data_IF_260849476199
#
_entry.id   IF_260849476199
#
_cell.length_a   1.000
_cell.length_b   1.000
_cell.length_c   1.000
_cell.angle_alpha   90.00
_cell.angle_beta   90.00
_cell.angle_gamma   90.00
#
_symmetry.space_group_name_H-M   'P 1'
#
loop_
_entity.id
_entity.type
_entity.pdbx_description
1 polymer ?
#
# COMPACT_ATOMS: atom_id res chain seq x y z
N UNK A 1 -25.40 47.71 -80.38
CA UNK A 1 -24.54 46.83 -80.43
C UNK A 1 -23.70 47.72 -79.25
N UNK A 2 -24.26 49.33 -78.92
CA UNK A 2 -23.10 49.57 -77.95
C UNK A 2 -23.95 49.42 -76.55
N UNK A 3 -25.59 49.06 -76.14
CA UNK A 3 -26.15 49.37 -74.95
C UNK A 3 -25.71 47.48 -74.31
N UNK A 4 -25.55 46.68 -75.17
CA UNK A 4 -25.31 45.24 -74.98
C UNK A 4 -24.04 45.15 -73.94
N UNK A 5 -23.06 45.90 -74.60
CA UNK A 5 -21.18 45.85 -73.82
C UNK A 5 -21.68 46.32 -72.81
N UNK A 6 -22.12 47.35 -72.31
CA UNK A 6 -22.34 48.12 -71.30
C UNK A 6 -22.66 47.00 -69.83
N UNK A 7 -23.97 46.65 -70.75
CA UNK A 7 -24.22 45.49 -69.42
C UNK A 7 -23.69 44.71 -69.25
N UNK A 8 -22.66 43.72 -70.02
CA UNK A 8 -21.94 42.54 -69.45
C UNK A 8 -20.79 43.28 -68.48
N UNK A 9 -20.25 45.07 -69.12
CA UNK A 9 -19.27 45.38 -67.99
C UNK A 9 -19.81 45.25 -66.69
N UNK A 10 -20.88 46.02 -66.51
CA UNK A 10 -21.21 46.09 -65.21
C UNK A 10 -21.48 44.91 -64.33
N UNK A 11 -22.20 43.93 -65.20
CA UNK A 11 -22.40 42.54 -64.35
C UNK A 11 -21.00 42.04 -64.38
N UNK A 12 -19.96 42.18 -64.78
CA UNK A 12 -18.76 41.41 -64.17
C UNK A 12 -18.01 42.38 -63.05
N UNK A 13 -17.95 43.29 -63.30
CA UNK A 13 -17.51 44.31 -62.41
C UNK A 13 -18.48 44.00 -60.80
N UNK A 14 -19.90 44.25 -60.94
CA UNK A 14 -20.76 43.26 -59.80
C UNK A 14 -20.61 41.93 -58.98
N UNK A 15 -19.92 41.17 -59.92
CA UNK A 15 -19.24 39.48 -59.95
C UNK A 15 -17.82 40.17 -58.87
N UNK A 16 -17.38 40.48 -59.26
CA UNK A 16 -16.03 40.65 -58.49
C UNK A 16 -15.79 41.76 -57.47
N UNK A 17 -16.95 42.50 -56.95
CA UNK A 17 -17.32 43.19 -55.87
C UNK A 17 -17.55 42.00 -54.84
N UNK A 18 -18.97 41.05 -55.25
CA UNK A 18 -19.42 40.14 -54.18
C UNK A 18 -18.43 39.12 -54.22
N UNK A 19 -17.45 38.96 -54.79
CA UNK A 19 -16.32 37.42 -54.36
C UNK A 19 -15.52 38.18 -54.04
N UNK A 20 -15.04 39.64 -53.37
CA UNK A 20 -14.42 40.33 -52.15
C UNK A 20 -14.71 39.82 -51.09
N UNK A 21 -16.06 40.35 -50.54
CA UNK A 21 -16.91 39.80 -49.44
C UNK A 21 -16.59 38.94 -48.91
N UNK A 22 -16.41 37.74 -49.51
CA UNK A 22 -17.10 36.45 -48.73
C UNK A 22 -15.62 35.81 -48.51
N UNK A 23 -14.17 36.72 -48.31
CA UNK A 23 -12.93 36.19 -48.14
C UNK A 23 -12.56 36.29 -46.61
N UNK A 24 -13.48 37.27 -46.28
CA UNK A 24 -12.43 37.69 -44.87
C UNK A 24 -13.71 37.89 -43.36
N UNK A 25 -14.67 36.27 -43.15
CA UNK A 25 -15.09 36.38 -42.03
C UNK A 25 -14.20 34.57 -41.17
N UNK A 26 -12.94 34.55 -41.37
CA UNK A 26 -12.89 33.93 -40.35
C UNK A 26 -12.18 34.95 -39.24
N UNK A 27 -12.66 34.93 -38.66
CA UNK A 27 -13.06 35.60 -36.88
C UNK A 27 -12.05 34.88 -35.90
N UNK A 28 -11.25 35.16 -35.08
CA UNK A 28 -10.26 34.46 -33.92
C UNK A 28 -11.35 33.01 -33.32
N UNK A 29 -12.07 32.73 -33.34
CA UNK A 29 -12.67 31.71 -32.56
C UNK A 29 -11.76 30.76 -32.26
N UNK A 30 -10.81 30.11 -32.87
CA UNK A 30 -9.81 29.30 -32.58
C UNK A 30 -8.98 29.89 -31.50
N UNK A 31 -8.68 30.77 -31.18
CA UNK A 31 -7.48 31.29 -30.36
C UNK A 31 -7.73 31.53 -28.96
N UNK A 32 -10.02 31.60 -28.77
CA UNK A 32 -10.27 32.09 -27.61
C UNK A 32 -10.41 30.33 -26.53
N UNK A 33 -10.63 29.45 -27.43
CA UNK A 33 -11.02 28.16 -26.95
C UNK A 33 -9.78 27.00 -26.48
N UNK A 34 -8.13 27.51 -27.28
CA UNK A 34 -6.80 27.25 -26.69
C UNK A 34 -6.49 27.63 -25.44
N UNK A 35 -6.58 28.93 -24.90
CA UNK A 35 -6.51 29.46 -24.20
C UNK A 35 -7.86 29.03 -22.97
N UNK A 36 -8.78 28.98 -23.05
CA UNK A 36 -10.07 28.15 -22.02
C UNK A 36 -9.20 26.36 -21.68
N UNK A 37 -9.31 25.89 -22.49
CA UNK A 37 -8.32 24.47 -22.45
C UNK A 37 -7.06 24.49 -21.60
N UNK A 38 -6.32 25.67 -22.16
CA UNK A 38 -4.83 25.62 -21.00
C UNK A 38 -4.89 26.07 -19.54
N UNK A 39 -6.28 27.34 -19.51
CA UNK A 39 -6.05 27.57 -18.15
C UNK A 39 -7.13 26.55 -17.40
N UNK A 40 -8.06 25.67 -18.11
CA UNK A 40 -8.74 24.89 -17.22
C UNK A 40 -7.51 23.69 -16.76
N UNK A 41 -6.97 23.04 -17.82
CA UNK A 41 -5.67 22.40 -17.39
C UNK A 41 -4.91 22.94 -16.27
N UNK A 42 -4.38 23.82 -16.07
CA UNK A 42 -3.69 24.70 -15.25
C UNK A 42 -4.41 24.83 -13.97
N UNK A 43 -5.27 24.93 -13.82
CA UNK A 43 -6.31 25.13 -12.18
C UNK A 43 -6.51 23.76 -12.30
N UNK A 44 -7.09 22.27 -13.00
CA UNK A 44 -7.18 21.72 -12.74
C UNK A 44 -5.79 21.09 -12.35
N UNK A 45 -4.64 21.71 -12.37
CA UNK A 45 -3.45 20.78 -12.34
C UNK A 45 -2.97 21.51 -10.94
N UNK A 46 -3.69 22.48 -10.30
CA UNK A 46 -3.14 23.47 -9.36
C UNK A 46 -3.93 22.65 -8.15
N UNK A 47 -4.81 22.16 -7.94
CA UNK A 47 -6.15 22.05 -7.69
C UNK A 47 -5.94 20.64 -7.10
N UNK A 48 -4.57 19.86 -8.03
CA UNK A 48 -4.85 18.23 -7.89
C UNK A 48 -3.09 18.19 -7.15
N UNK A 49 -2.13 19.38 -7.21
CA UNK A 49 -0.98 19.46 -6.58
C UNK A 49 -0.97 19.99 -4.84
N UNK A 50 -2.40 20.94 -4.71
CA UNK A 50 -2.89 21.23 -3.61
C UNK A 50 -3.16 19.97 -2.92
N UNK A 51 -4.52 19.22 -3.17
CA UNK A 51 -4.80 18.31 -2.55
C UNK A 51 -4.19 16.99 -2.11
N UNK A 52 -2.76 16.91 -3.07
CA UNK A 52 -1.48 16.14 -2.95
C UNK A 52 -1.08 16.50 -1.84
N UNK A 53 -0.58 17.84 -1.39
CA UNK A 53 0.04 18.18 -0.64
C UNK A 53 -0.26 18.26 0.88
N UNK A 54 -2.09 18.68 0.76
CA UNK A 54 -2.08 18.12 1.93
C UNK A 54 -2.58 17.01 2.05
N UNK A 55 -3.06 16.25 1.37
CA UNK A 55 -3.07 14.14 1.63
C UNK A 55 -1.64 14.17 2.13
N UNK A 56 -0.32 14.36 1.77
CA UNK A 56 0.99 13.80 2.38
C UNK A 56 1.00 14.38 3.83
N UNK A 57 0.78 15.60 3.89
CA UNK A 57 0.58 15.89 5.44
C UNK A 57 -0.44 15.44 6.50
N UNK A 58 -1.34 14.78 6.05
CA UNK A 58 -2.38 14.26 6.94
C UNK A 58 -2.34 12.89 6.64
N UNK A 59 -1.40 12.36 5.79
CA UNK A 59 -0.94 11.06 6.05
C UNK A 59 0.91 10.56 6.59
N UNK A 60 0.97 11.57 6.58
CA UNK A 60 2.58 11.75 7.87
C UNK A 60 2.26 12.34 8.92
N UNK A 61 1.52 13.09 9.52
CA UNK A 61 1.03 13.11 10.82
C UNK A 61 -0.01 12.55 11.65
N UNK A 62 -0.67 11.22 10.79
CA UNK A 62 -1.64 10.15 11.05
C UNK A 62 -0.91 9.37 11.99
N UNK A 63 -1.48 9.72 13.83
CA UNK A 63 -0.96 8.37 14.88
C UNK A 63 -1.10 7.50 14.97
N UNK A 64 -2.62 7.40 14.60
CA UNK A 64 -3.16 6.44 14.61
C UNK A 64 -2.93 5.11 13.57
N UNK A 65 -3.72 3.75 13.72
CA UNK A 65 -3.66 2.52 13.00
C UNK A 65 -3.94 3.04 11.83
N UNK A 66 -3.67 2.80 10.49
CA UNK A 66 -3.78 2.94 9.40
C UNK A 66 -5.25 2.22 8.88
N UNK A 67 -5.82 2.57 7.77
CA UNK A 67 -7.35 2.04 7.39
C UNK A 67 -6.94 0.83 7.31
N UNK A 68 -8.33 0.33 7.09
CA UNK A 68 -8.35 -1.36 6.48
C UNK A 68 -7.05 -2.40 6.88
N UNK A 69 -6.93 -2.22 8.15
CA UNK A 69 -5.58 -2.93 9.01
C UNK A 69 -6.28 -4.02 10.42
N UNK A 70 -6.07 -5.11 10.16
CA UNK A 70 -6.49 -6.28 11.14
C UNK A 70 -5.20 -6.77 12.00
N UNK A 71 -6.33 -7.75 13.02
CA UNK A 71 -5.54 -8.44 13.30
C UNK A 71 -6.14 -9.32 13.46
N UNK A 72 -5.66 -11.04 13.70
CA UNK A 72 -6.70 -12.15 13.28
C UNK A 72 -8.30 -11.94 13.02
N UNK A 73 -8.83 -11.53 11.90
CA UNK A 73 -9.77 -10.76 11.57
C UNK A 73 -10.36 -9.70 12.14
N UNK A 74 -10.11 -9.06 13.37
CA UNK A 74 -11.02 -8.11 13.67
C UNK A 74 -10.36 -6.69 13.12
N UNK A 75 -11.17 -6.41 13.14
CA UNK A 75 -10.59 -4.55 12.46
C UNK A 75 -10.18 -3.94 13.40
N UNK A 76 -8.79 -3.20 13.14
CA UNK A 76 -7.95 -2.12 14.34
C UNK A 76 -7.78 -1.11 13.89
N UNK A 77 -8.68 -0.82 12.39
CA UNK A 77 -8.45 0.36 11.81
C UNK A 77 -8.74 1.58 12.81
N UNK A 78 -8.34 2.77 12.61
CA UNK A 78 -8.29 3.73 12.86
C UNK A 78 -8.09 3.92 14.92
N UNK A 79 -8.04 2.91 15.51
CA UNK A 79 -7.56 2.74 17.15
C UNK A 79 -6.36 3.65 16.75
N UNK A 80 -6.17 4.20 18.00
CA UNK A 80 -5.14 4.65 19.11
C UNK A 80 -4.19 3.92 19.40
N UNK A 81 -3.11 4.52 20.29
CA UNK A 81 -2.03 3.47 20.99
C UNK A 81 -2.90 2.70 22.21
N UNK A 82 -3.44 3.81 22.76
CA UNK A 82 -3.80 3.26 23.68
C UNK A 82 -4.86 2.21 23.52
N UNK A 83 -6.07 2.52 22.63
CA UNK A 83 -7.00 1.72 22.51
C UNK A 83 -6.93 0.22 21.87
N UNK A 84 -5.70 0.22 21.09
CA UNK A 84 -5.01 -0.56 20.99
C UNK A 84 -4.40 -1.67 21.51
N UNK A 85 -3.69 -1.30 22.77
CA UNK A 85 -2.97 -1.45 23.72
C UNK A 85 -4.23 -2.46 24.67
N UNK A 86 -5.12 -1.60 25.29
CA UNK A 86 -6.34 -2.57 26.10
C UNK A 86 -6.95 -3.31 25.17
N UNK A 87 -7.09 -3.68 24.30
CA UNK A 87 -7.43 -4.68 22.82
C UNK A 87 -6.91 -5.66 23.23
N UNK A 88 -5.50 -5.68 22.61
CA UNK A 88 -4.71 -6.91 23.12
C UNK A 88 -4.22 -7.09 24.16
N UNK A 89 -4.53 -6.64 25.70
CA UNK A 89 -4.11 -7.21 26.86
C UNK A 89 -5.16 -8.03 27.17
N UNK A 90 -6.86 -7.88 26.72
CA UNK A 90 -8.02 -8.07 26.78
C UNK A 90 -7.61 -9.52 26.17
N UNK A 91 -7.41 -9.30 24.58
CA UNK A 91 -7.81 -10.50 23.91
C UNK A 91 -6.45 -11.44 23.73
N UNK A 92 -5.36 -10.77 23.75
CA UNK A 92 -4.15 -11.94 23.70
C UNK A 92 -3.56 -11.79 25.45
N UNK A 93 -3.98 -12.09 26.40
CA UNK A 93 -3.22 -12.19 27.32
C UNK A 93 -2.26 -13.22 27.60
N UNK A 94 -1.70 -13.37 28.05
CA UNK A 94 0.25 -14.35 28.61
C UNK A 94 -1.15 -15.72 28.95
N UNK A 95 -1.81 -15.64 29.62
CA UNK A 95 -2.32 -16.96 30.42
C UNK A 95 -2.77 -18.14 29.41
N UNK A 96 -3.85 -17.01 27.90
CA UNK A 96 -4.14 -17.93 26.73
C UNK A 96 -3.54 -19.15 26.10
N UNK A 97 -2.19 -19.11 26.28
CA UNK A 97 -1.52 -19.95 25.36
C UNK A 97 -0.79 -20.70 26.62
N UNK A 98 -1.14 -20.42 28.26
CA UNK A 98 -0.25 -21.44 28.90
C UNK A 98 -0.91 -23.15 28.95
N UNK A 99 -2.05 -23.33 28.04
CA UNK A 99 -2.70 -24.60 28.65
C UNK A 99 -2.62 -25.03 27.25
N UNK A 100 -1.79 -24.47 26.22
CA UNK A 100 -1.37 -25.27 24.53
C UNK A 100 -0.30 -26.24 24.66
N UNK A 101 -0.81 -26.95 23.72
CA UNK A 101 0.60 -28.00 22.97
C UNK A 101 0.78 -27.60 22.04
N UNK A 102 1.85 -27.29 21.68
CA UNK A 102 2.87 -27.71 20.31
C UNK A 102 3.58 -29.26 19.81
N UNK A 103 2.96 -29.74 18.83
CA UNK A 103 3.47 -30.54 18.09
C UNK A 103 4.79 -30.56 17.72
N UNK A 104 5.83 -31.29 17.98
CA UNK A 104 7.08 -30.82 16.78
C UNK A 104 7.28 -32.41 16.21
N UNK A 105 7.24 -32.24 14.74
CA UNK A 105 7.61 -33.34 14.23
C UNK A 105 8.53 -33.68 13.07
N UNK A 106 9.19 -34.71 13.35
CA UNK A 106 10.74 -34.96 12.81
C UNK A 106 9.83 -36.27 12.01
N UNK A 107 10.42 -36.12 10.71
CA UNK A 107 9.92 -37.90 9.85
C UNK A 107 8.75 -38.87 10.40
N UNK A 108 9.22 -39.59 11.43
CA UNK A 108 7.47 -40.60 11.43
C UNK A 108 7.52 -40.40 13.27
N UNK A 109 8.71 -39.47 13.85
CA UNK A 109 8.52 -39.25 15.11
C UNK A 109 7.59 -38.15 15.84
N UNK A 110 7.23 -38.19 16.66
CA UNK A 110 6.25 -36.10 17.32
C UNK A 110 6.80 -36.32 18.89
N UNK A 111 6.78 -35.10 19.17
CA UNK A 111 6.73 -34.38 20.48
C UNK A 111 5.95 -33.58 20.67
N UNK A 112 5.22 -33.36 21.86
CA UNK A 112 4.10 -32.63 22.31
C UNK A 112 4.24 -32.52 23.35
N UNK A 113 4.83 -31.04 23.00
CA UNK A 113 5.83 -29.90 23.95
C UNK A 113 4.63 -28.85 24.37
N UNK A 114 5.10 -28.84 25.88
CA UNK A 114 3.35 -27.83 26.63
C UNK A 114 3.82 -26.06 26.44
N UNK A 115 3.21 -25.54 25.82
CA UNK A 115 3.61 -23.74 25.40
C UNK A 115 3.95 -23.24 26.91
N UNK A 116 4.06 -23.76 28.35
CA UNK A 116 4.60 -23.41 30.02
C UNK A 116 5.76 -23.83 29.53
N UNK A 117 6.32 -24.82 29.17
CA UNK A 117 7.71 -25.30 29.14
C UNK A 117 8.45 -24.57 28.07
N UNK A 118 8.33 -23.82 27.42
CA UNK A 118 8.86 -23.33 26.28
C UNK A 118 8.53 -21.66 26.67
N UNK A 119 8.09 -21.37 27.83
CA UNK A 119 7.10 -19.91 28.48
C UNK A 119 6.79 -19.32 26.72
N UNK A 120 5.85 -19.96 26.17
CA UNK A 120 5.12 -19.26 25.20
C UNK A 120 4.37 -18.40 25.54
N UNK A 121 4.06 -17.01 25.48
CA UNK A 121 3.37 -16.06 25.43
C UNK A 121 2.76 -15.12 24.32
N UNK A 122 1.85 -14.38 24.44
CA UNK A 122 1.98 -13.20 23.03
C UNK A 122 3.01 -11.72 23.60
N UNK A 123 3.36 -11.52 22.83
CA UNK A 123 4.30 -10.19 23.10
C UNK A 123 2.85 -8.76 22.26
N UNK A 124 2.82 -8.57 23.54
CA UNK A 124 1.29 -7.61 23.14
C UNK A 124 2.43 -5.94 22.97
N UNK A 125 3.21 -6.08 23.24
CA UNK A 125 4.18 -4.78 23.00
C UNK A 125 4.90 -4.93 21.46
N UNK A 126 5.25 -6.07 20.89
CA UNK A 126 5.87 -5.67 20.04
C UNK A 126 4.78 -6.00 18.63
N UNK A 127 3.79 -6.54 18.90
CA UNK A 127 2.42 -6.57 18.08
C UNK A 127 1.69 -4.87 17.84
N UNK A 128 1.59 -4.64 18.91
CA UNK A 128 1.37 -3.11 19.44
C UNK A 128 2.09 -1.89 18.40
N UNK A 129 3.81 -2.41 18.95
CA UNK A 129 4.49 -1.74 18.18
C UNK A 129 4.61 -2.07 16.31
N UNK A 130 4.92 -2.79 15.64
CA UNK A 130 4.05 -3.64 14.74
C UNK A 130 3.15 -3.12 13.82
N UNK A 131 1.58 -3.14 14.52
CA UNK A 131 0.74 -2.44 13.77
C UNK A 131 0.28 -0.75 13.88
N UNK A 132 1.20 -0.29 14.99
CA UNK A 132 1.46 1.30 14.67
C UNK A 132 2.33 1.46 13.51
N UNK A 133 3.91 0.82 13.04
CA UNK A 133 4.82 1.17 12.27
C UNK A 133 4.53 0.61 11.14
N UNK A 134 3.11 -0.39 10.81
CA UNK A 134 2.81 -0.26 9.49
C UNK A 134 2.61 0.56 8.66
N UNK A 135 3.27 0.44 7.65
CA UNK A 135 3.13 1.65 6.51
C UNK A 135 3.89 2.96 6.98
N UNK A 136 4.35 3.09 7.70
CA UNK A 136 4.88 4.41 8.20
C UNK A 136 6.55 4.44 8.25
N UNK A 137 6.96 3.62 8.04
CA UNK A 137 8.33 3.29 8.44
C UNK A 137 8.84 3.79 7.08
N UNK A 138 8.82 4.38 6.00
CA UNK A 138 9.70 4.72 4.57
C UNK A 138 9.63 6.36 5.09
N UNK A 139 10.15 7.06 3.72
CA UNK A 139 10.14 7.89 3.76
C UNK A 139 8.31 8.53 3.24
N UNK A 140 8.66 9.96 3.49
CA UNK A 140 7.35 11.08 3.01
C UNK A 140 6.33 10.32 2.22
N UNK A 141 6.97 10.26 1.03
CA UNK A 141 6.35 9.58 -0.35
C UNK A 141 5.73 8.32 -0.04
N UNK A 142 6.81 7.21 0.11
CA UNK A 142 6.14 5.60 0.72
C UNK A 142 5.26 6.05 1.96
N UNK A 143 5.32 6.78 3.03
CA UNK A 143 4.21 6.90 3.65
C UNK A 143 2.91 7.28 3.63
N UNK A 144 2.86 8.40 2.12
CA UNK A 144 1.32 8.68 1.82
C UNK A 144 1.17 7.85 0.93
N UNK A 145 2.15 7.06 0.00
CA UNK A 145 1.76 5.95 -1.16
C UNK A 145 1.02 4.58 0.05
N UNK A 146 1.36 4.20 1.05
CA UNK A 146 1.08 3.13 1.90
C UNK A 146 -0.46 3.49 2.54
N UNK A 147 -0.50 4.90 3.13
CA UNK A 147 -1.81 5.00 3.77
C UNK A 147 -2.61 5.12 2.53
N UNK A 148 -2.60 5.85 0.94
CA UNK A 148 -3.65 5.69 -0.18
C UNK A 148 -3.60 4.32 -0.37
N UNK A 149 -2.66 3.95 -0.50
CA UNK A 149 -2.52 1.91 -0.44
C UNK A 149 -3.99 1.28 0.43
N UNK A 150 -3.55 1.46 1.20
CA UNK A 150 -4.81 1.13 2.84
C UNK A 150 -6.23 1.00 2.50
N UNK A 151 -6.21 1.83 1.73
CA UNK A 151 -8.00 2.14 1.27
C UNK A 151 -8.47 1.10 0.26
N UNK A 152 -7.39 0.52 0.03
CA UNK A 152 -7.98 -0.50 -1.20
C UNK A 152 -7.68 -1.67 -0.87
N UNK A 153 -6.35 -2.47 -0.15
CA UNK A 153 -5.91 -2.93 0.64
C UNK A 153 -6.03 -3.52 1.98
N UNK A 154 -6.36 -4.58 2.33
CA UNK A 154 -6.52 -5.12 3.93
C UNK A 154 -5.08 -5.74 3.76
N UNK A 155 -4.81 -4.91 5.78
CA UNK A 155 -3.28 -5.44 6.02
C UNK A 155 -3.90 -6.42 6.84
N UNK A 156 -3.75 -7.66 7.41
CA UNK A 156 -3.79 -8.40 8.53
C UNK A 156 -2.17 -8.83 8.98
N UNK A 157 -2.01 -8.24 10.38
CA UNK A 157 -0.97 -8.12 11.38
C UNK A 157 -0.91 -9.74 12.16
N UNK A 158 -0.04 -10.46 12.22
CA UNK A 158 -0.17 -11.49 13.46
C UNK A 158 0.42 -11.04 14.49
N UNK A 159 -0.78 -11.63 15.85
CA UNK A 159 0.52 -11.14 17.41
C UNK A 159 1.50 -11.74 17.10
N UNK A 160 2.58 -10.98 17.71
CA UNK A 160 3.79 -11.34 17.80
C UNK A 160 3.90 -12.73 18.68
N UNK A 161 4.56 -13.68 19.15
CA UNK A 161 4.58 -15.08 19.79
C UNK A 161 6.40 -14.84 20.43
N UNK A 162 6.44 -14.49 21.71
CA UNK A 162 8.05 -14.86 22.80
C UNK A 162 7.90 -15.70 23.22
N UNK A 163 9.10 -16.92 23.02
CA UNK A 163 9.22 -18.32 23.60
C UNK A 163 10.45 -18.00 23.82
N UNK A 164 11.17 -18.88 24.70
CA UNK A 164 12.49 -19.54 25.05
C UNK A 164 13.06 -20.13 23.83
N UNK A 165 13.87 -19.62 23.52
CA UNK A 165 14.78 -20.01 21.96
C UNK A 165 15.78 -21.40 23.03
N UNK A 166 16.08 -21.07 24.25
CA UNK A 166 17.00 -22.38 24.52
C UNK A 166 16.29 -23.88 25.07
N UNK A 167 14.99 -23.53 25.04
CA UNK A 167 13.90 -24.74 25.73
C UNK A 167 13.41 -24.96 24.39
N UNK A 168 13.10 -24.20 23.59
CA UNK A 168 12.96 -24.60 21.99
C UNK A 168 13.96 -25.30 21.73
N UNK A 169 14.87 -25.41 21.19
CA UNK A 169 15.95 -26.06 20.64
C UNK A 169 16.29 -27.47 21.46
N UNK A 170 16.47 -27.72 23.13
CA UNK A 170 16.49 -28.67 23.75
C UNK A 170 15.01 -29.67 22.80
N UNK A 171 14.29 -28.93 22.93
CA UNK A 171 13.08 -30.19 22.83
C UNK A 171 13.16 -30.58 20.55
N UNK A 172 13.41 -29.29 20.33
CA UNK A 172 14.02 -30.21 18.59
C UNK A 172 14.84 -30.75 18.79
N UNK A 173 15.98 -30.83 19.93
CA UNK A 173 16.98 -32.18 19.88
C UNK A 173 16.61 -33.11 19.85
N UNK A 174 15.73 -33.05 21.08
CA UNK A 174 15.41 -34.61 22.04
C UNK A 174 14.54 -35.08 20.91
N UNK A 175 13.61 -34.47 19.59
CA UNK A 175 13.01 -35.33 18.59
C UNK A 175 14.31 -35.64 18.06
N UNK A 176 14.72 -34.86 17.33
CA UNK A 176 15.82 -35.30 16.29
C UNK A 176 17.19 -36.19 16.58
N UNK A 177 17.60 -35.97 18.25
CA UNK A 177 18.48 -37.24 18.38
C UNK A 177 18.27 -38.80 17.89
N UNK A 178 17.33 -39.30 17.74
CA UNK A 178 17.28 -40.64 17.16
C UNK A 178 17.64 -40.22 15.29
N UNK A 179 17.92 -39.23 14.65
CA UNK A 179 18.32 -39.27 13.50
C UNK A 179 19.80 -38.99 13.23
N UNK A 180 20.43 -38.32 14.74
CA UNK A 180 21.45 -37.71 14.45
C UNK A 180 22.65 -39.24 13.99
N UNK A 181 23.21 -38.89 12.57
CA UNK A 181 23.94 -39.80 11.81
C UNK A 181 25.70 -39.53 12.59
N UNK A 182 26.04 -40.57 13.11
CA UNK A 182 27.84 -39.99 13.74
C UNK A 182 28.29 -40.18 12.06
N UNK A 183 29.00 -38.89 11.62
CA UNK A 183 30.04 -38.89 10.54
C UNK A 183 30.96 -40.68 10.60
N UNK A 184 30.68 -41.26 9.58
CA UNK A 184 31.85 -41.81 9.38
C UNK A 184 32.68 -41.62 8.57
N UNK A 185 33.76 -41.76 9.86
CA UNK A 185 35.28 -40.99 9.21
C UNK A 185 36.01 -42.13 8.41
N UNK A 186 35.84 -41.68 7.05
CA UNK A 186 36.27 -42.22 6.06
C UNK A 186 38.02 -41.90 6.02
N UNK A 187 38.84 -43.22 6.74
CA UNK A 187 40.11 -43.42 6.47
C UNK A 187 40.95 -43.46 4.96
N UNK A 188 41.02 -42.30 4.42
CA UNK A 188 42.21 -42.55 3.19
C UNK A 188 42.99 -43.40 3.33
N UNK A 189 43.82 -44.58 2.87
CA UNK A 189 44.76 -45.03 2.96
C UNK A 189 45.59 -44.77 1.49
N UNK A 190 46.56 -44.03 0.98
CA UNK A 190 47.25 -43.50 0.21
C UNK A 190 48.12 -44.75 0.06
N UNK A 191 48.28 -45.74 -1.10
CA UNK A 191 49.11 -46.37 -1.22
C UNK A 191 50.44 -45.69 -2.30
#
# INVERSE_FOLDING_TARGET
MAKTKLKEELLSDEILEDGKKKSDKRGPKHRAERHIGRNLGITVGAIVVVAASAFTVVANKYSDIYPNTYISDTNISKMSESELETYLNRTYSADKLKGGTIKLICKDDNLDVKCSDLNISFDNEATLQQALNTGKTGNMFQNTFSFVKRFFTKEDIRPVISYDREKLAAAINEVTKKYEIEPVGHTFKIN
#
